data_IF_391572763416
#
_entry.id   IF_391572763416
#
_cell.length_a   1.000
_cell.length_b   1.000
_cell.length_c   1.000
_cell.angle_alpha   90.00
_cell.angle_beta   90.00
_cell.angle_gamma   90.00
#
_symmetry.space_group_name_H-M   'P 1'
#
loop_
_entity.id
_entity.type
_entity.pdbx_description
1 polymer ?
#
# COMPACT_ATOMS: atom_id res chain seq x y z
N UNK A 1 0.44 1.05 -3.04
CA UNK A 1 -1.55 0.22 -3.95
C UNK A 1 -1.26 0.61 -5.17
N UNK A 2 -1.06 1.15 -6.02
CA UNK A 2 -1.14 1.28 -7.39
C UNK A 2 -1.07 0.50 -8.47
N UNK A 3 -0.30 -0.99 -8.43
CA UNK A 3 -0.44 -1.77 -8.81
C UNK A 3 -1.74 -3.06 -9.26
N UNK A 4 -2.17 -2.75 -7.95
CA UNK A 4 -3.55 -4.09 -7.23
C UNK A 4 -4.34 -3.49 -7.98
N UNK A 5 -5.16 -2.66 -8.03
CA UNK A 5 -6.48 -1.69 -8.87
C UNK A 5 -6.05 -1.88 -10.35
N UNK A 6 -4.84 -2.10 -11.03
CA UNK A 6 -4.66 -1.91 -12.15
C UNK A 6 -4.87 -3.64 -12.81
N UNK A 7 -3.98 -4.32 -12.04
CA UNK A 7 -3.81 -5.70 -12.07
C UNK A 7 -5.03 -6.80 -11.53
N UNK A 8 -5.69 -6.25 -10.59
CA UNK A 8 -7.06 -7.37 -10.35
C UNK A 8 -8.51 -6.82 -11.02
N UNK A 9 -8.21 -5.76 -11.78
CA UNK A 9 -9.61 -5.52 -12.91
C UNK A 9 -9.12 -5.07 -14.22
N UNK A 10 -7.74 -5.23 -14.65
CA UNK A 10 -7.80 -5.12 -16.13
C UNK A 10 -7.56 -3.25 -16.29
N UNK A 11 -8.33 -2.64 -15.03
CA UNK A 11 -8.44 -1.14 -15.69
C UNK A 11 -7.02 -0.08 -15.15
N UNK A 12 -7.04 1.36 -15.93
CA UNK A 12 -5.87 2.22 -16.43
C UNK A 12 -6.00 2.74 -14.96
N UNK A 13 -5.04 2.65 -14.09
CA UNK A 13 -4.36 3.94 -13.00
C UNK A 13 -3.51 4.43 -13.78
N UNK A 14 -3.78 6.14 -13.46
CA UNK A 14 -2.92 7.57 -13.96
C UNK A 14 -2.60 7.63 -12.06
N UNK A 15 -1.40 8.02 -12.01
CA UNK A 15 -0.76 8.79 -10.91
C UNK A 15 -0.59 10.50 -11.25
N UNK A 16 -1.41 11.17 -10.58
CA UNK A 16 -1.31 13.07 -10.76
C UNK A 16 -0.55 13.56 -9.69
N UNK A 17 0.56 13.30 -9.21
CA UNK A 17 1.25 13.53 -8.09
C UNK A 17 2.82 13.75 -8.64
N UNK A 18 3.70 14.43 -8.63
CA UNK A 18 5.29 14.95 -9.20
C UNK A 18 6.61 14.15 -8.20
N UNK A 19 5.91 13.21 -6.94
CA UNK A 19 7.32 12.45 -6.64
C UNK A 19 7.02 12.55 -4.75
N UNK A 20 7.97 12.04 -4.52
CA UNK A 20 8.24 11.91 -2.93
C UNK A 20 8.79 13.11 -2.55
N UNK A 21 8.70 13.81 -1.59
CA UNK A 21 9.62 15.20 -0.92
C UNK A 21 10.81 14.72 0.15
N UNK A 22 10.61 14.18 1.10
CA UNK A 22 11.65 13.12 1.44
C UNK A 22 11.87 11.53 1.69
N UNK A 23 13.19 11.20 1.60
CA UNK A 23 13.40 9.67 1.95
C UNK A 23 12.25 9.04 2.91
N UNK A 24 11.63 7.73 1.66
CA UNK A 24 10.68 7.38 2.70
C UNK A 24 9.65 8.11 3.14
N UNK A 25 9.24 8.94 2.68
CA UNK A 25 7.79 9.88 2.91
C UNK A 25 7.39 10.16 1.16
N UNK A 26 6.14 9.95 0.59
CA UNK A 26 5.59 10.07 -0.96
C UNK A 26 4.05 10.22 -0.57
N UNK A 27 3.76 11.56 -0.50
CA UNK A 27 1.98 11.05 -0.98
C UNK A 27 1.95 10.51 -2.51
N UNK A 28 0.54 10.15 -2.61
CA UNK A 28 0.49 9.56 -3.78
C UNK A 28 -1.11 9.93 -4.26
N UNK A 29 -1.09 10.27 -5.28
CA UNK A 29 -2.52 10.76 -5.86
C UNK A 29 -3.00 10.07 -7.06
N UNK A 30 -3.95 8.85 -7.15
CA UNK A 30 -4.35 8.16 -7.92
C UNK A 30 -6.08 8.38 -8.49
N UNK A 31 -5.70 8.30 -9.75
CA UNK A 31 -7.29 8.38 -10.67
C UNK A 31 -7.05 6.58 -11.65
N UNK A 32 -8.31 5.76 -10.98
CA UNK A 32 -8.23 4.91 -11.80
C UNK A 32 -9.84 5.07 -12.87
N UNK A 33 -9.51 4.48 -13.98
CA UNK A 33 -10.51 4.17 -14.91
C UNK A 33 -11.30 2.44 -15.04
N UNK A 34 -12.60 3.03 -14.17
CA UNK A 34 -13.31 1.66 -14.05
C UNK A 34 -13.67 1.10 -15.67
N UNK A 35 -13.60 0.04 -15.96
CA UNK A 35 -13.83 -0.65 -17.12
C UNK A 35 -15.44 -0.07 -17.88
N UNK A 36 -16.18 0.00 -16.54
CA UNK A 36 -17.64 0.78 -16.98
C UNK A 36 -18.26 1.34 -15.48
N UNK A 37 -17.48 1.90 -15.15
CA UNK A 37 -18.13 2.53 -13.77
C UNK A 37 -17.29 4.34 -14.13
N UNK A 38 -17.75 4.54 -12.65
CA UNK A 38 -16.77 5.76 -12.40
C UNK A 38 -15.28 6.07 -12.29
N UNK A 39 -14.71 7.14 -12.14
CA UNK A 39 -13.40 7.01 -12.01
C UNK A 39 -13.07 7.22 -10.56
N UNK A 40 -12.29 6.28 -10.50
CA UNK A 40 -11.84 6.02 -8.47
C UNK A 40 -10.70 7.00 -8.53
N UNK A 41 -10.61 7.46 -7.14
CA UNK A 41 -9.77 8.63 -6.77
C UNK A 41 -9.31 7.76 -5.44
N UNK A 42 -7.75 7.95 -5.37
CA UNK A 42 -7.16 7.73 -4.22
C UNK A 42 -6.33 8.86 -3.76
N UNK A 43 -5.75 9.55 -2.87
CA UNK A 43 -4.65 10.36 -2.37
C UNK A 43 -4.66 9.79 -0.88
N UNK A 44 -3.52 9.40 -0.51
CA UNK A 44 -2.67 8.90 0.35
C UNK A 44 -1.63 9.37 0.64
N UNK A 45 -0.51 9.55 1.73
CA UNK A 45 0.79 9.20 2.17
C UNK A 45 0.96 8.16 2.70
N UNK A 46 2.23 7.61 2.03
CA UNK A 46 3.32 6.51 2.73
C UNK A 46 4.23 7.45 3.00
N UNK A 47 4.96 6.07 3.93
CA UNK A 47 5.45 6.44 5.37
C UNK A 47 6.40 5.15 5.27
N UNK A 48 7.42 5.35 4.85
CA UNK A 48 8.16 4.18 5.13
C UNK A 48 9.56 4.18 6.19
N UNK A 49 10.34 3.01 6.97
CA UNK A 49 11.09 2.95 7.44
C UNK A 49 11.80 1.67 7.66
N UNK A 50 12.77 1.34 7.48
CA UNK A 50 14.10 0.30 7.17
C UNK A 50 14.70 0.14 8.71
N UNK A 51 15.23 -0.97 9.43
CA UNK A 51 16.16 -1.19 10.54
C UNK A 51 16.53 -2.19 9.90
N UNK A 52 18.03 -2.21 9.99
CA UNK A 52 19.02 -3.13 9.72
C UNK A 52 18.67 -4.49 11.34
N UNK A 53 18.39 -3.94 12.59
CA UNK A 53 18.80 -4.60 13.40
C UNK A 53 17.30 -4.07 14.51
N UNK A 54 16.06 -4.51 14.76
CA UNK A 54 15.17 -4.51 16.10
C UNK A 54 15.19 -5.50 16.78
N UNK A 55 15.20 -5.10 17.94
CA UNK A 55 14.78 -6.43 18.70
C UNK A 55 13.25 -6.36 19.36
N UNK A 56 11.99 -5.75 18.98
CA UNK A 56 10.96 -5.53 19.12
C UNK A 56 10.33 -6.06 18.41
N UNK A 57 10.20 -5.60 16.92
CA UNK A 57 9.56 -6.39 16.10
C UNK A 57 10.77 -7.18 15.07
N UNK A 58 11.49 -7.02 14.46
CA UNK A 58 12.52 -7.76 14.40
C UNK A 58 13.44 -9.20 14.87
N UNK A 59 13.18 -9.36 16.06
CA UNK A 59 13.54 -10.27 16.74
C UNK A 59 15.39 -9.96 16.42
N UNK A 60 15.64 -8.86 16.70
CA UNK A 60 17.25 -8.41 16.83
C UNK A 60 17.44 -9.02 15.16
N UNK A 61 16.83 -8.86 14.29
CA UNK A 61 17.51 -9.01 12.64
C UNK A 61 16.55 -7.75 12.03
N UNK A 62 16.61 -7.71 10.43
CA UNK A 62 15.96 -6.81 9.84
C UNK A 62 14.51 -6.65 9.96
N UNK A 63 14.05 -5.38 9.81
CA UNK A 63 12.30 -5.02 9.67
C UNK A 63 12.38 -3.83 8.88
N UNK A 64 11.71 -4.06 8.15
CA UNK A 64 10.71 -2.75 6.80
C UNK A 64 9.68 -2.67 7.50
N UNK A 65 9.40 -1.25 7.26
CA UNK A 65 7.98 -1.17 7.64
C UNK A 65 7.09 -0.35 7.07
N UNK A 66 5.79 -0.37 6.21
CA UNK A 66 5.16 1.24 5.55
C UNK A 66 3.84 1.23 5.86
N UNK A 67 3.88 2.40 6.18
CA UNK A 67 2.22 2.79 6.42
C UNK A 67 1.79 3.66 5.27
N UNK A 68 0.48 3.71 4.78
CA UNK A 68 -0.33 4.41 4.18
C UNK A 68 -1.46 4.85 4.41
N UNK A 69 -1.74 6.29 4.95
CA UNK A 69 -2.80 6.42 5.30
C UNK A 69 -3.88 7.61 3.89
N UNK A 70 -4.74 7.62 4.52
CA UNK A 70 -5.41 8.59 3.44
C UNK A 70 -5.66 10.01 3.73
N UNK A 71 -5.45 10.82 2.82
CA UNK A 71 -5.33 12.53 3.11
C UNK A 71 -6.96 12.75 2.87
N UNK A 72 -7.25 13.15 4.11
CA UNK A 72 -9.14 13.34 4.23
C UNK A 72 -9.35 15.02 3.61
N UNK A 73 -8.39 16.15 4.11
CA UNK A 73 -8.66 17.22 3.00
C UNK A 73 -6.85 17.48 2.14
N UNK A 74 -7.14 18.02 1.32
CA UNK A 74 -6.13 18.33 0.33
C UNK A 74 -6.65 19.87 -0.01
N UNK A 75 -6.01 20.98 0.59
CA UNK A 75 -6.48 22.06 -0.24
C UNK A 75 -5.52 22.41 -1.31
N UNK A 76 -4.69 21.70 -2.12
CA UNK A 76 -3.75 22.50 -3.01
C UNK A 76 -4.65 21.33 -4.10
N UNK A 77 -4.76 19.90 -3.64
CA UNK A 77 -5.41 19.01 -5.07
C UNK A 77 -6.64 18.80 -4.30
N UNK A 78 -7.66 19.24 -4.65
CA UNK A 78 -9.00 18.89 -3.76
C UNK A 78 -9.70 17.98 -4.60
N UNK A 79 -10.20 16.82 -3.49
CA UNK A 79 -11.34 16.16 -4.15
C UNK A 79 -12.30 16.32 -5.10
N UNK A 80 -12.74 15.84 -6.22
CA UNK A 80 -13.60 15.95 -7.52
C UNK A 80 -14.94 14.96 -7.09
N UNK A 81 -15.52 15.58 -6.34
CA UNK A 81 -16.95 14.23 -5.44
C UNK A 81 -18.18 14.19 -6.75
N UNK A 82 -18.14 15.07 -7.29
CA UNK A 82 -19.29 15.19 -9.11
C UNK A 82 -19.02 14.40 -9.88
N UNK A 83 -17.54 14.15 -9.96
CA UNK A 83 -16.57 13.54 -11.41
C UNK A 83 -16.37 11.77 -10.52
N UNK A 84 -15.87 11.86 -9.45
CA UNK A 84 -15.04 11.11 -8.83
C UNK A 84 -15.38 10.05 -7.70
N UNK A 85 -15.86 8.81 -7.50
CA UNK A 85 -15.69 7.90 -6.47
C UNK A 85 -14.36 8.36 -5.70
N UNK A 86 -14.46 9.11 -4.34
CA UNK A 86 -13.09 8.45 -3.46
C UNK A 86 -12.99 7.04 -2.80
N UNK A 87 -12.17 6.40 -2.91
CA UNK A 87 -11.50 5.71 -1.75
C UNK A 87 -10.45 6.05 -0.67
N UNK A 88 -10.82 5.44 -0.12
CA UNK A 88 -9.28 5.80 1.57
C UNK A 88 -9.39 4.28 1.37
N UNK A 89 -7.76 4.48 2.24
CA UNK A 89 -7.36 3.39 2.34
C UNK A 89 -6.03 3.68 3.57
N UNK A 90 -6.25 2.69 4.69
CA UNK A 90 -5.38 2.85 5.72
C UNK A 90 -4.47 1.40 5.36
N UNK A 91 -3.29 1.34 5.76
CA UNK A 91 -2.06 0.21 5.20
C UNK A 91 -1.25 -0.17 5.68
N UNK A 92 -0.84 -1.16 6.54
CA UNK A 92 0.19 -1.30 7.07
C UNK A 92 1.12 -2.52 6.77
N UNK A 93 1.92 -2.56 6.54
CA UNK A 93 2.82 -3.48 6.16
C UNK A 93 4.33 -3.41 6.29
N UNK A 94 4.50 -4.78 7.38
CA UNK A 94 5.94 -5.48 7.47
C UNK A 94 6.34 -6.16 6.91
N UNK A 95 7.61 -6.33 6.88
CA UNK A 95 8.62 -7.13 6.08
C UNK A 95 9.62 -7.42 7.06
N UNK A 96 9.62 -8.98 7.28
CA UNK A 96 10.77 -9.05 8.57
C UNK A 96 11.73 -10.52 8.03
N UNK A 97 12.86 -10.70 8.33
CA UNK A 97 13.60 -11.74 8.39
C UNK A 97 12.83 -12.52 9.13
N UNK A 98 13.01 -14.31 9.08
CA UNK A 98 12.67 -14.72 10.24
C UNK A 98 13.36 -16.02 9.96
N UNK A 99 14.82 -16.83 10.23
CA UNK A 99 14.76 -18.08 10.48
C UNK A 99 14.25 -19.00 10.53
N UNK A 100 14.21 -19.90 9.66
CA UNK A 100 13.58 -21.45 9.93
C UNK A 100 14.64 -22.52 9.74
N UNK A 101 13.96 -23.63 10.09
CA UNK A 101 14.83 -24.95 10.32
C UNK A 101 13.70 -26.04 9.40
N UNK A 102 14.53 -26.23 8.25
CA UNK A 102 13.59 -27.17 7.36
C UNK A 102 14.49 -28.45 6.56
N UNK A 103 14.13 -29.73 7.11
CA UNK A 103 14.67 -31.02 6.27
C UNK A 103 15.58 -31.12 4.78
N UNK A 104 16.22 -31.09 4.58
CA UNK A 104 16.64 -30.85 2.92
C UNK A 104 16.16 -32.92 2.45
N UNK A 105 16.51 -32.76 1.20
CA UNK A 105 16.38 -34.04 0.68
C UNK A 105 17.06 -35.58 1.32
N UNK A 106 17.79 -34.93 2.12
CA UNK A 106 18.47 -36.29 2.79
C UNK A 106 18.86 -36.31 4.17
N UNK A 107 17.30 -35.17 4.45
CA UNK A 107 16.79 -35.45 6.07
C UNK A 107 17.43 -34.65 7.04
N UNK A 108 18.58 -33.88 6.57
CA UNK A 108 19.50 -33.00 7.82
C UNK A 108 18.93 -31.96 7.25
N UNK A 109 18.89 -31.17 9.02
CA UNK A 109 17.90 -29.96 9.03
C UNK A 109 19.14 -28.96 9.09
N UNK A 110 18.33 -28.11 7.94
CA UNK A 110 19.08 -26.86 7.44
C UNK A 110 18.71 -25.73 7.85
N UNK A 111 19.60 -24.51 8.80
CA UNK A 111 18.57 -23.38 8.73
C UNK A 111 18.81 -22.47 7.73
N UNK A 112 17.54 -21.43 7.25
CA UNK A 112 17.79 -20.64 5.96
C UNK A 112 16.59 -19.35 6.38
N UNK A 113 17.14 -18.41 6.23
CA UNK A 113 16.24 -17.30 6.32
C UNK A 113 15.50 -17.11 5.59
N UNK A 114 13.93 -16.58 5.32
CA UNK A 114 13.00 -16.08 4.86
C UNK A 114 12.35 -15.05 5.11
N UNK A 115 11.80 -14.82 3.94
CA UNK A 115 11.33 -13.20 3.89
C UNK A 115 9.91 -13.73 4.31
N UNK A 116 9.50 -12.89 5.46
CA UNK A 116 7.70 -12.77 5.63
C UNK A 116 7.21 -11.55 5.43
N UNK A 117 6.24 -11.45 4.66
CA UNK A 117 5.59 -9.62 4.77
C UNK A 117 4.09 -10.24 5.36
N UNK A 118 3.81 -9.00 6.17
CA UNK A 118 2.55 -9.01 6.90
C UNK A 118 1.74 -8.07 6.43
N UNK A 119 0.52 -7.91 5.73
CA UNK A 119 -0.04 -6.54 5.44
C UNK A 119 -1.79 -6.48 6.04
N UNK A 120 -1.52 -5.40 6.61
CA UNK A 120 -3.23 -4.92 7.16
C UNK A 120 -3.76 -4.11 6.44
N UNK A 121 -4.55 -4.02 5.97
CA UNK A 121 -5.33 -2.62 4.97
C UNK A 121 -7.10 -2.63 5.83
N UNK A 122 -7.13 -1.48 5.52
CA UNK A 122 -8.68 -1.32 5.95
C UNK A 122 -9.30 -0.13 4.40
N UNK A 123 -9.86 -0.71 3.69
CA UNK A 123 -10.54 0.49 2.63
C UNK A 123 -12.17 0.69 2.91
N UNK A 124 -12.18 1.95 2.41
CA UNK A 124 -13.71 2.82 2.44
C UNK A 124 -14.06 3.32 0.89
N UNK A 125 -14.95 2.65 0.54
CA UNK A 125 -15.48 3.13 -1.21
C UNK A 125 -16.89 4.47 -0.39
N UNK A 126 -16.66 5.64 -0.68
CA UNK A 126 -17.74 6.59 -0.27
C UNK A 126 -18.61 6.64 -1.10
N UNK A 127 -19.83 7.01 -0.57
CA UNK A 127 -20.86 6.89 -1.95
C UNK A 127 -20.59 8.12 -3.20
N UNK A 128 -20.60 8.13 -4.06
CA UNK A 128 -21.06 9.13 -4.87
C UNK A 128 -21.90 10.21 -4.98
N UNK A 129 -22.18 11.31 -5.11
CA UNK A 129 -22.89 12.38 -5.22
C UNK A 129 -23.69 12.60 -6.78
N UNK A 130 -23.01 11.66 -7.57
CA UNK A 130 -23.75 11.21 -9.04
C UNK A 130 -24.82 10.19 -9.17
N UNK A 131 -25.21 9.73 -9.95
CA UNK A 131 -25.89 8.64 -9.87
C UNK A 131 -24.85 7.61 -10.57
N UNK A 132 -24.61 6.49 -9.58
CA UNK A 132 -24.08 4.87 -10.30
C UNK A 132 -24.84 5.01 -11.22
N UNK A 133 -24.80 4.38 -12.75
CA UNK A 133 -25.48 4.00 -13.96
C UNK A 133 -25.43 2.22 -13.38
#
# INVERSE_FOLDING_TARGET
MEIRVTESLGDITIREDDGSSEPGISQCRFVSYLTSGPLLEMNSVICSEYRETDDEYGDGGPVGIFTEDFVDQDDLYPYFPEERVRQDATVMTQVRSHKTKFKNAEGVEEERSIVVMQRWAHCRVHKPKFPAS
#
